data_IF_387587454837
#
_entry.id   IF_387587454837
#
_cell.length_a   1.000
_cell.length_b   1.000
_cell.length_c   1.000
_cell.angle_alpha   90.00
_cell.angle_beta   90.00
_cell.angle_gamma   90.00
#
_symmetry.space_group_name_H-M   'P 1'
#
loop_
_entity.id
_entity.type
_entity.pdbx_description
1 polymer ?
#
# COMPACT_ATOMS: atom_id res chain seq x y z
N UNK A 1 -3.13 -20.89 8.15
CA UNK A 1 -2.36 -20.98 9.60
C UNK A 1 -2.30 -21.94 10.24
N UNK A 2 -2.49 -23.33 10.26
CA UNK A 2 -2.00 -24.46 11.14
C UNK A 2 -0.63 -24.65 9.83
N UNK A 3 -0.10 -24.34 8.81
CA UNK A 3 0.44 -24.96 8.06
C UNK A 3 2.06 -23.94 9.54
N UNK A 4 1.49 -22.49 8.76
CA UNK A 4 2.79 -21.53 10.03
C UNK A 4 3.14 -21.50 10.87
N UNK A 5 1.88 -22.07 12.10
CA UNK A 5 2.54 -22.53 13.13
C UNK A 5 3.36 -23.89 13.55
N UNK A 6 2.78 -25.24 12.74
CA UNK A 6 4.05 -26.80 12.83
C UNK A 6 5.21 -25.73 11.36
N UNK A 7 5.58 -24.93 11.07
CA UNK A 7 7.04 -24.36 10.26
C UNK A 7 7.46 -23.79 11.12
N UNK A 8 6.70 -22.77 11.66
CA UNK A 8 8.04 -22.16 13.12
C UNK A 8 7.87 -22.57 13.80
N UNK A 9 7.10 -23.70 14.44
CA UNK A 9 7.52 -24.66 15.73
C UNK A 9 8.89 -25.31 15.21
N UNK A 10 8.85 -26.00 14.04
CA UNK A 10 10.18 -26.78 13.40
C UNK A 10 11.05 -25.84 12.89
N UNK A 11 10.87 -25.10 12.89
CA UNK A 11 12.19 -23.32 12.66
C UNK A 11 12.79 -23.44 14.40
N UNK A 12 11.84 -24.02 15.15
CA UNK A 12 12.50 -23.25 16.53
C UNK A 12 12.10 -21.67 17.09
N UNK A 13 11.35 -21.25 16.14
CA UNK A 13 11.20 -19.80 15.98
C UNK A 13 9.86 -19.72 17.44
N UNK A 14 8.73 -20.82 17.63
CA UNK A 14 8.16 -20.57 18.73
C UNK A 14 7.89 -22.18 19.15
N UNK A 15 7.29 -22.16 20.55
CA UNK A 15 6.47 -23.19 20.87
C UNK A 15 5.23 -22.86 21.01
N UNK A 16 4.26 -24.19 20.27
CA UNK A 16 2.99 -24.24 19.89
C UNK A 16 2.25 -23.83 21.51
N UNK A 17 2.76 -24.97 22.51
CA UNK A 17 2.08 -24.84 23.60
C UNK A 17 1.82 -23.83 24.75
N UNK A 18 3.06 -22.32 24.11
CA UNK A 18 2.98 -21.18 24.77
C UNK A 18 2.25 -19.76 23.85
N UNK A 19 1.29 -20.32 22.71
CA UNK A 19 0.64 -19.54 21.81
C UNK A 19 -0.64 -19.47 22.87
N UNK A 20 -1.19 -17.94 22.24
CA UNK A 20 -2.56 -17.68 23.31
C UNK A 20 -3.47 -16.97 22.82
N UNK A 21 -2.87 -16.59 21.35
CA UNK A 21 -3.96 -16.10 20.25
C UNK A 21 -3.45 -16.22 18.89
N UNK A 22 -4.52 -16.38 17.73
CA UNK A 22 -3.65 -16.10 16.62
C UNK A 22 -4.98 -15.24 16.12
N UNK A 23 -3.99 -14.43 15.39
CA UNK A 23 -4.95 -13.56 14.48
C UNK A 23 -4.53 -13.58 13.11
N UNK A 24 -5.45 -14.22 12.39
CA UNK A 24 -5.69 -14.04 10.95
C UNK A 24 -6.03 -12.93 9.95
N UNK A 25 -5.47 -12.28 9.30
CA UNK A 25 -5.85 -11.39 8.62
C UNK A 25 -5.81 -11.55 7.14
N UNK A 26 -6.92 -11.36 6.25
CA UNK A 26 -6.55 -11.11 4.92
C UNK A 26 -6.86 -9.91 4.49
N UNK A 27 -5.01 -9.76 3.62
CA UNK A 27 -5.38 -8.30 2.76
C UNK A 27 -5.79 -8.40 1.76
N UNK A 28 -6.92 -8.11 1.08
CA UNK A 28 -6.96 -8.19 -0.73
C UNK A 28 -5.95 -7.34 -1.30
N UNK A 29 -5.35 -6.24 -0.58
CA UNK A 29 -4.24 -5.59 -1.55
C UNK A 29 -3.00 -5.66 -0.26
N UNK A 30 -2.48 -6.62 -0.37
CA UNK A 30 -0.81 -5.80 0.37
C UNK A 30 -0.01 -5.34 -0.41
N UNK A 31 0.06 -5.82 -1.60
CA UNK A 31 0.85 -5.05 -2.24
C UNK A 31 0.76 -4.26 -4.06
N UNK A 32 1.95 -3.20 -3.87
CA UNK A 32 1.42 -2.36 -5.47
C UNK A 32 2.38 -3.64 -6.59
N UNK A 33 2.12 -3.56 -7.42
CA UNK A 33 3.03 -4.46 -8.25
C UNK A 33 3.56 -3.79 -9.59
N UNK A 34 4.63 -3.80 -9.86
CA UNK A 34 5.69 -3.36 -10.73
C UNK A 34 5.66 -3.83 -12.26
N UNK A 35 4.71 -3.95 -13.15
CA UNK A 35 4.79 -4.41 -14.26
C UNK A 35 5.28 -3.58 -15.29
N UNK A 36 5.56 -4.15 -16.18
CA UNK A 36 5.72 -3.16 -17.96
C UNK A 36 5.11 -2.15 -18.08
N UNK A 37 4.12 -2.22 -17.67
CA UNK A 37 2.85 -0.83 -18.33
C UNK A 37 2.75 -0.27 -16.40
N UNK A 38 2.78 -0.62 -15.86
CA UNK A 38 2.78 0.09 -15.09
C UNK A 38 2.91 1.77 -14.93
N UNK A 39 3.93 2.01 -15.36
CA UNK A 39 4.53 3.42 -15.64
C UNK A 39 3.62 4.37 -16.74
N UNK A 40 3.21 3.50 -17.49
CA UNK A 40 2.15 4.00 -18.47
C UNK A 40 0.92 4.10 -17.97
N UNK A 41 0.35 3.33 -17.51
CA UNK A 41 -0.93 3.18 -17.02
C UNK A 41 -1.06 3.97 -15.60
N UNK A 42 -0.01 4.33 -14.91
CA UNK A 42 -0.31 5.44 -13.88
C UNK A 42 -0.37 7.06 -14.28
N UNK A 43 0.28 7.07 -15.29
CA UNK A 43 0.22 8.32 -15.85
C UNK A 43 -0.70 8.53 -16.43
N UNK A 44 -1.18 7.66 -17.25
CA UNK A 44 -2.35 8.21 -17.85
C UNK A 44 -3.85 8.11 -17.09
N UNK A 45 -4.14 7.45 -16.31
CA UNK A 45 -5.06 7.51 -15.04
C UNK A 45 -4.32 8.72 -14.07
N UNK A 46 -3.24 8.90 -13.78
CA UNK A 46 -2.94 10.20 -12.81
C UNK A 46 -3.51 11.34 -13.62
N UNK A 47 -3.01 11.85 -14.81
CA UNK A 47 -3.36 12.70 -16.04
C UNK A 47 -4.97 12.93 -15.85
N UNK A 48 -5.55 12.15 -15.92
CA UNK A 48 -6.81 12.19 -16.21
C UNK A 48 -7.53 12.92 -14.77
N UNK A 49 -6.85 12.13 -13.84
CA UNK A 49 -7.91 12.58 -12.79
C UNK A 49 -7.17 14.06 -12.09
N UNK A 50 -6.31 13.91 -12.29
CA UNK A 50 -5.86 15.43 -11.79
C UNK A 50 -6.38 16.45 -12.90
N UNK A 51 -6.90 16.19 -14.49
CA UNK A 51 -7.21 16.89 -15.42
C UNK A 51 -8.98 17.30 -14.98
N UNK A 52 -9.83 16.28 -14.10
CA UNK A 52 -11.02 16.91 -13.74
C UNK A 52 -10.71 17.33 -12.40
N UNK A 53 -9.48 17.65 -11.58
CA UNK A 53 -9.63 18.31 -10.19
C UNK A 53 -9.34 17.08 -9.06
N UNK A 54 -9.02 16.13 -9.20
CA UNK A 54 -9.02 14.72 -8.20
C UNK A 54 -7.26 14.71 -8.32
N UNK A 55 -6.98 14.66 -6.94
CA UNK A 55 -5.79 14.31 -6.72
C UNK A 55 -5.49 13.10 -5.85
N UNK A 56 -4.77 12.04 -6.74
CA UNK A 56 -4.92 10.56 -6.14
C UNK A 56 -3.79 10.22 -5.79
N UNK A 57 -3.54 10.05 -4.28
CA UNK A 57 -2.52 9.81 -3.36
C UNK A 57 -2.16 9.05 -2.71
N UNK A 58 -1.09 8.19 -1.60
CA UNK A 58 -0.97 7.68 -0.98
C UNK A 58 -0.68 6.08 -2.05
N UNK A 59 -0.13 4.94 -0.95
CA UNK A 59 0.25 3.69 -1.94
C UNK A 59 -0.01 3.01 -2.75
N UNK A 60 -1.79 3.34 -2.58
CA UNK A 60 -2.70 2.31 -4.19
C UNK A 60 -3.10 3.52 -4.43
N UNK A 61 -3.25 4.43 -4.08
CA UNK A 61 -3.65 5.91 -4.96
C UNK A 61 -2.58 6.65 -6.10
N UNK A 62 -1.70 6.55 -5.51
CA UNK A 62 -0.04 6.40 -6.63
C UNK A 62 0.09 5.09 -7.33
N UNK A 63 -0.21 4.77 -6.35
CA UNK A 63 0.30 3.49 -7.08
C UNK A 63 1.72 2.93 -7.18
N UNK A 64 2.23 3.45 -5.88
CA UNK A 64 3.76 3.16 -6.03
C UNK A 64 3.92 2.15 -4.63
N UNK A 65 5.33 2.22 -4.67
CA UNK A 65 5.76 1.19 -3.00
C UNK A 65 6.10 2.06 -2.47
N UNK A 66 5.06 2.70 -1.22
CA UNK A 66 5.62 3.83 -0.51
C UNK A 66 5.23 2.80 1.19
N UNK A 67 6.44 3.44 1.78
CA UNK A 67 6.45 2.83 3.58
C UNK A 67 5.23 4.42 3.72
N UNK A 68 5.30 4.59 5.15
CA UNK A 68 4.72 5.03 5.62
C UNK A 68 4.65 6.16 5.72
N UNK A 69 6.03 7.02 5.55
CA UNK A 69 6.17 8.13 5.45
C UNK A 69 6.22 8.56 3.97
N UNK A 70 6.22 7.89 3.23
CA UNK A 70 6.40 8.25 1.67
C UNK A 70 4.86 8.51 1.41
N UNK A 71 3.73 7.78 2.46
CA UNK A 71 2.48 8.20 1.64
C UNK A 71 1.68 9.34 2.51
N UNK A 72 2.70 9.32 3.39
CA UNK A 72 1.89 11.20 4.07
C UNK A 72 2.43 12.13 3.47
N UNK A 73 3.95 12.45 2.63
CA UNK A 73 4.40 13.09 2.13
C UNK A 73 3.59 13.20 0.78
N UNK A 74 3.36 12.01 0.21
CA UNK A 74 2.08 12.18 -1.13
C UNK A 74 0.98 12.26 -1.02
N UNK A 75 0.28 12.12 0.26
CA UNK A 75 -0.88 12.83 0.65
C UNK A 75 -0.72 14.42 0.98
N UNK A 76 0.46 14.69 1.61
CA UNK A 76 0.84 16.35 1.69
C UNK A 76 0.56 17.13 0.37
N UNK A 77 1.68 17.00 -0.93
CA UNK A 77 1.94 17.33 -1.65
C UNK A 77 0.65 17.08 -2.80
N UNK A 78 -0.08 16.18 -2.69
CA UNK A 78 -1.62 16.13 -3.00
C UNK A 78 -2.19 17.44 -2.64
N UNK A 79 -2.27 17.30 -1.32
CA UNK A 79 -3.30 19.05 -0.29
C UNK A 79 -2.73 19.80 -1.28
N UNK A 80 -1.40 20.21 -0.85
CA UNK A 80 -0.81 21.46 -1.68
C UNK A 80 -1.03 21.95 -3.05
N UNK A 81 -1.04 21.25 -4.09
CA UNK A 81 -1.22 20.50 -5.12
C UNK A 81 -2.86 21.34 -5.14
N UNK A 82 -3.74 20.76 -4.49
CA UNK A 82 -4.91 21.17 -4.18
C UNK A 82 -5.04 22.59 -4.37
N UNK A 83 -4.52 22.81 -3.15
CA UNK A 83 -4.79 24.04 -2.56
C UNK A 83 -4.26 25.00 -3.51
N UNK A 84 -2.87 25.23 -4.51
CA UNK A 84 -2.45 26.00 -5.27
C UNK A 84 -3.61 26.36 -6.54
N UNK A 85 -4.36 25.54 -6.50
CA UNK A 85 -5.85 25.46 -7.56
C UNK A 85 -6.54 26.54 -7.59
N UNK A 86 -6.81 26.49 -5.92
CA UNK A 86 -8.18 26.79 -5.95
C UNK A 86 -7.84 28.20 -4.71
N UNK A 87 -6.59 29.22 -5.06
CA UNK A 87 -6.44 30.02 -4.78
C UNK A 87 -5.63 30.63 -6.03
#
# INVERSE_FOLDING_TARGET
>A
MEKCLQDACSMGVLDINKVKTVNVLDIPYGYVLFDHNRKNAVHAIRQYLEGIGIFSAGRFGSWDYFSMEDAFFDGWNAATKLSSRIN
#
